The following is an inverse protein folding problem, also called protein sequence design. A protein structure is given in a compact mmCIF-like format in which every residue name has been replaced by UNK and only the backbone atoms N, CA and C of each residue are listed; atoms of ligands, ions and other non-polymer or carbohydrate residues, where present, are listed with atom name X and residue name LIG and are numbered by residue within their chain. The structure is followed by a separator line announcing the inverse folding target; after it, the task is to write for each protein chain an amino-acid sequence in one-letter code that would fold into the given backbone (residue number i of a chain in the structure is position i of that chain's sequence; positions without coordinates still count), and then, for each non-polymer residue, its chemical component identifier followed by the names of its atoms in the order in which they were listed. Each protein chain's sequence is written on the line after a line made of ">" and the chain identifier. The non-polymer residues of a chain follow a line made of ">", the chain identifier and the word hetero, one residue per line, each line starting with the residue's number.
data_IF_974734134945
#
_entry.id   IF_974734134945
#
_cell.length_a   1.000
_cell.length_b   1.000
_cell.length_c   1.000
_cell.angle_alpha   90.00
_cell.angle_beta   90.00
_cell.angle_gamma   90.00
#
_symmetry.space_group_name_H-M   'P 1'
#
loop_
_entity.id
_entity.type
_entity.pdbx_description
1 polymer ?
#
# COMPACT_ATOMS: atom_id res chain seq x y z
N UNK A 1 -85.31 -58.20 19.41
CA UNK A 1 -85.06 -59.08 18.25
C UNK A 1 -84.42 -58.23 17.19
N UNK A 2 -84.00 -58.71 15.84
CA UNK A 2 -83.75 -58.39 14.64
C UNK A 2 -83.01 -56.95 14.96
N UNK A 3 -83.45 -56.03 15.16
CA UNK A 3 -82.99 -55.06 14.98
C UNK A 3 -81.95 -54.51 15.90
N UNK A 4 -81.72 -54.99 17.30
CA UNK A 4 -80.47 -54.80 18.38
C UNK A 4 -79.50 -55.50 17.51
N UNK A 5 -79.44 -56.84 16.88
CA UNK A 5 -78.71 -57.54 16.13
C UNK A 5 -78.18 -57.05 14.59
N UNK A 6 -78.92 -56.03 13.49
CA UNK A 6 -78.86 -55.04 12.65
C UNK A 6 -77.74 -54.15 12.92
N UNK A 7 -77.98 -53.22 14.36
CA UNK A 7 -77.57 -52.53 14.61
C UNK A 7 -75.81 -52.81 14.78
N UNK A 8 -76.11 -53.82 15.69
CA UNK A 8 -74.56 -54.78 16.22
C UNK A 8 -73.64 -55.15 14.76
N UNK A 9 -74.51 -55.80 13.97
CA UNK A 9 -73.80 -56.05 12.46
C UNK A 9 -73.35 -54.68 11.74
N UNK A 10 -74.19 -53.44 11.55
CA UNK A 10 -73.81 -51.93 11.26
C UNK A 10 -72.42 -51.88 12.00
N UNK A 11 -72.81 -51.74 13.31
CA UNK A 11 -71.50 -51.36 14.41
C UNK A 11 -69.84 -51.95 13.87
N UNK A 12 -70.47 -52.89 13.71
CA UNK A 12 -69.37 -54.41 13.45
C UNK A 12 -68.52 -53.56 11.85
N UNK A 13 -69.31 -53.44 10.93
CA UNK A 13 -68.96 -52.85 9.91
C UNK A 13 -68.53 -51.81 9.39
N UNK A 14 -69.12 -51.00 10.48
CA UNK A 14 -68.34 -49.51 10.55
C UNK A 14 -66.60 -49.52 10.99
N UNK A 15 -67.20 -50.18 12.34
CA UNK A 15 -65.33 -50.35 12.75
C UNK A 15 -64.31 -51.03 11.91
N UNK A 16 -64.49 -51.91 11.10
CA UNK A 16 -63.88 -52.53 10.46
C UNK A 16 -63.92 -51.27 9.40
N UNK A 17 -64.53 -51.02 8.63
CA UNK A 17 -64.20 -49.74 7.59
C UNK A 17 -63.17 -48.91 8.26
N UNK A 18 -63.31 -48.33 9.97
CA UNK A 18 -62.06 -47.61 10.16
C UNK A 18 -60.59 -47.96 10.52
N UNK A 19 -60.97 -49.33 10.83
CA UNK A 19 -59.43 -50.17 10.87
C UNK A 19 -58.76 -50.36 9.86
N UNK A 20 -59.82 -50.45 8.93
CA UNK A 20 -59.17 -50.42 7.21
C UNK A 20 -58.29 -49.44 7.14
N UNK A 21 -59.19 -47.92 7.02
CA UNK A 21 -58.91 -46.39 7.28
C UNK A 21 -57.41 -46.09 7.83
N UNK A 22 -57.10 -46.82 9.17
CA UNK A 22 -56.36 -46.77 10.03
C UNK A 22 -55.26 -47.38 9.58
N UNK A 23 -55.22 -48.32 9.28
CA UNK A 23 -54.05 -49.47 8.90
C UNK A 23 -53.56 -48.60 7.70
N UNK A 24 -54.13 -47.98 6.98
CA UNK A 24 -54.06 -47.42 5.30
C UNK A 24 -52.97 -45.88 5.96
N UNK A 25 -53.59 -45.39 6.59
CA UNK A 25 -52.94 -44.22 6.84
C UNK A 25 -51.77 -44.05 8.13
N UNK A 26 -51.87 -45.10 8.63
CA UNK A 26 -50.53 -45.47 9.18
C UNK A 26 -49.14 -45.22 8.99
N UNK A 27 -48.81 -45.73 7.80
CA UNK A 27 -47.99 -45.87 7.20
C UNK A 27 -47.62 -44.78 6.63
N UNK A 28 -48.45 -43.63 5.68
CA UNK A 28 -48.01 -42.46 5.42
C UNK A 28 -47.99 -41.33 6.20
N UNK A 29 -48.51 -41.77 7.66
CA UNK A 29 -48.16 -40.80 8.53
C UNK A 29 -46.48 -41.42 9.24
N UNK A 30 -46.06 -42.40 8.98
CA UNK A 30 -44.45 -42.76 9.10
C UNK A 30 -43.92 -42.02 8.09
N UNK A 31 -44.29 -42.27 7.05
CA UNK A 31 -43.61 -41.98 5.67
C UNK A 31 -43.13 -40.18 5.84
N UNK A 32 -43.87 -39.35 5.88
CA UNK A 32 -43.69 -38.34 5.76
C UNK A 32 -43.14 -37.99 7.22
N UNK A 33 -43.07 -38.57 8.15
CA UNK A 33 -42.84 -38.25 9.26
C UNK A 33 -41.09 -38.22 8.56
N UNK A 34 -40.41 -39.33 8.05
CA UNK A 34 -39.33 -39.86 8.00
C UNK A 34 -38.60 -38.70 7.09
N UNK A 35 -39.58 -38.77 6.24
CA UNK A 35 -38.97 -37.36 5.07
C UNK A 35 -38.56 -35.87 5.45
N UNK A 36 -39.74 -35.52 6.51
CA UNK A 36 -39.32 -34.44 7.12
C UNK A 36 -38.17 -34.37 8.22
N UNK A 37 -37.89 -35.72 8.41
CA UNK A 37 -36.52 -35.65 9.42
C UNK A 37 -35.15 -35.66 8.51
N UNK A 38 -35.50 -36.02 7.09
CA UNK A 38 -35.05 -36.39 6.27
C UNK A 38 -34.19 -34.79 5.52
N UNK A 39 -35.29 -33.88 5.41
CA UNK A 39 -35.29 -33.16 4.96
C UNK A 39 -34.50 -31.82 5.98
N UNK A 40 -35.75 -32.28 6.87
CA UNK A 40 -34.38 -31.35 7.97
C UNK A 40 -32.89 -31.35 7.92
N UNK A 41 -32.68 -32.88 7.84
CA UNK A 41 -31.07 -33.39 7.97
C UNK A 41 -30.75 -32.45 6.84
N UNK A 42 -30.88 -32.48 5.76
CA UNK A 42 -30.49 -31.55 4.60
C UNK A 42 -30.25 -30.40 4.48
N UNK A 43 -30.96 -29.71 4.85
CA UNK A 43 -31.46 -28.19 5.33
C UNK A 43 -30.08 -27.89 6.55
N UNK A 44 -30.09 -28.94 7.78
CA UNK A 44 -28.82 -28.35 8.38
C UNK A 44 -27.25 -28.52 8.02
N UNK A 45 -27.58 -30.06 6.62
CA UNK A 45 -25.82 -30.16 6.32
C UNK A 45 -25.78 -28.89 5.44
N UNK A 46 -26.81 -28.47 4.56
CA UNK A 46 -26.37 -27.72 3.47
C UNK A 46 -26.07 -25.98 4.35
N UNK A 47 -26.74 -25.92 5.49
CA UNK A 47 -26.21 -24.77 5.91
C UNK A 47 -25.05 -24.82 6.29
N UNK A 48 -24.75 -25.93 7.18
CA UNK A 48 -22.96 -25.84 7.67
C UNK A 48 -22.38 -25.84 6.42
N UNK A 49 -22.74 -26.49 5.81
CA UNK A 49 -21.70 -26.25 4.65
C UNK A 49 -21.14 -24.83 4.04
N UNK A 50 -22.43 -24.33 3.65
CA UNK A 50 -22.43 -22.95 3.21
C UNK A 50 -21.15 -21.77 4.01
N UNK A 51 -21.83 -22.70 5.27
CA UNK A 51 -21.21 -21.56 6.60
C UNK A 51 -19.91 -21.88 6.66
N UNK A 52 -19.52 -23.05 6.54
CA UNK A 52 -17.96 -23.32 6.22
C UNK A 52 -16.91 -23.12 5.30
N UNK A 53 -17.43 -23.10 4.26
CA UNK A 53 -16.98 -22.49 2.75
C UNK A 53 -17.33 -21.22 3.02
N UNK A 54 -18.03 -20.57 3.58
CA UNK A 54 -18.51 -18.81 3.69
C UNK A 54 -17.08 -18.66 4.41
N UNK A 55 -16.67 -19.07 5.32
CA UNK A 55 -15.94 -18.85 6.72
C UNK A 55 -14.15 -19.08 6.31
N UNK A 56 -14.08 -20.14 5.20
CA UNK A 56 -12.99 -20.37 4.19
C UNK A 56 -12.69 -19.26 3.85
N UNK A 57 -13.55 -18.90 2.57
CA UNK A 57 -13.55 -17.52 1.69
C UNK A 57 -13.08 -16.12 2.42
N UNK A 58 -13.82 -15.85 3.26
CA UNK A 58 -13.54 -14.74 4.43
C UNK A 58 -12.15 -14.93 4.91
N UNK A 59 -11.48 -16.11 5.28
CA UNK A 59 -10.07 -15.67 6.22
C UNK A 59 -9.42 -15.88 4.73
N UNK A 60 -9.57 -16.67 3.53
CA UNK A 60 -8.38 -16.77 2.95
C UNK A 60 -8.46 -15.06 1.91
N UNK A 61 -9.75 -14.21 1.70
CA UNK A 61 -9.60 -13.03 1.57
C UNK A 61 -9.16 -12.22 2.60
N UNK A 62 -9.41 -12.29 3.88
CA UNK A 62 -9.13 -11.19 5.35
C UNK A 62 -7.44 -11.52 4.72
N UNK A 63 -6.85 -12.65 4.78
CA UNK A 63 -5.51 -13.17 5.14
C UNK A 63 -4.56 -12.54 3.57
N UNK A 64 -5.19 -12.20 2.76
CA UNK A 64 -4.83 -11.70 1.09
C UNK A 64 -4.93 -10.15 1.49
N UNK A 65 -5.49 -9.65 2.08
CA UNK A 65 -5.92 -7.66 2.33
C UNK A 65 -4.73 -7.70 2.94
N UNK A 66 -4.56 -8.46 4.38
CA UNK A 66 -3.79 -8.27 5.37
C UNK A 66 -2.39 -8.18 4.70
N UNK A 67 -1.96 -9.54 3.50
CA UNK A 67 -0.29 -9.18 3.12
C UNK A 67 -0.76 -7.94 1.87
N UNK A 68 -1.02 -7.66 1.59
CA UNK A 68 -1.17 -6.56 0.53
C UNK A 68 -1.37 -5.22 1.53
N UNK A 69 -1.58 -5.39 2.41
CA UNK A 69 -1.57 -4.08 3.33
C UNK A 69 -0.68 -3.96 3.69
N UNK A 70 0.32 -5.09 4.57
CA UNK A 70 1.39 -5.24 4.77
C UNK A 70 2.61 -4.36 3.34
N UNK A 71 2.51 -5.38 2.39
CA UNK A 71 3.37 -5.01 1.57
C UNK A 71 3.18 -3.67 1.25
N UNK A 72 2.24 -2.59 1.07
CA UNK A 72 1.74 -1.30 1.20
C UNK A 72 2.73 -0.43 2.16
N UNK A 73 2.23 -1.28 3.13
CA UNK A 73 2.98 -0.37 4.35
C UNK A 73 4.47 -0.24 4.44
N UNK A 74 5.36 -1.27 3.88
CA UNK A 74 6.89 -1.53 3.72
C UNK A 74 7.22 -0.37 2.57
N UNK A 75 6.48 -0.83 1.50
CA UNK A 75 6.82 0.68 0.40
C UNK A 75 6.52 1.74 0.82
N UNK A 76 5.40 2.09 1.50
CA UNK A 76 5.53 3.93 1.81
C UNK A 76 6.44 3.79 2.76
N UNK A 77 6.98 2.74 3.60
CA UNK A 77 8.14 3.38 4.85
C UNK A 77 8.92 3.54 3.76
N UNK A 78 9.54 3.11 3.31
CA UNK A 78 10.73 2.70 2.44
C UNK A 78 10.59 4.36 1.07
N UNK A 79 9.66 4.70 0.60
CA UNK A 79 9.28 6.11 0.02
C UNK A 79 9.45 7.08 1.15
N UNK A 80 9.39 6.76 2.45
CA UNK A 80 9.18 8.32 3.71
C UNK A 80 10.67 8.50 3.29
N UNK A 81 11.98 7.00 3.88
CA UNK A 81 12.82 7.08 3.94
C UNK A 81 13.21 8.00 2.96
N UNK A 82 13.23 7.35 1.71
CA UNK A 82 13.89 8.07 0.55
C UNK A 82 13.49 9.58 0.32
N UNK A 83 12.02 10.13 0.96
CA UNK A 83 12.00 11.21 0.78
C UNK A 83 12.34 12.16 1.88
N UNK A 84 12.95 11.82 2.70
CA UNK A 84 13.86 12.07 4.16
C UNK A 84 15.48 12.82 3.59
N UNK A 85 15.99 11.18 2.88
CA UNK A 85 17.37 11.42 2.42
C UNK A 85 17.20 12.63 1.38
N UNK A 86 16.35 12.66 0.54
CA UNK A 86 16.10 13.80 -0.44
C UNK A 86 16.10 15.05 0.05
N UNK A 87 15.17 15.49 1.16
CA UNK A 87 15.11 16.51 1.80
C UNK A 87 16.06 17.40 2.26
N UNK A 88 17.27 16.43 3.37
CA UNK A 88 18.56 16.63 3.51
C UNK A 88 19.75 16.71 1.98
N UNK A 89 19.63 16.23 1.47
CA UNK A 89 20.31 16.76 0.17
C UNK A 89 20.00 17.75 -0.67
N UNK A 90 18.97 17.65 -0.55
CA UNK A 90 18.17 19.51 -1.36
C UNK A 90 18.46 20.66 -0.60
N UNK A 91 18.57 20.75 1.17
CA UNK A 91 19.49 21.09 2.01
C UNK A 91 20.52 21.78 1.73
N UNK A 92 21.65 20.36 1.83
CA UNK A 92 23.02 20.17 1.23
C UNK A 92 23.40 21.07 0.27
N UNK A 93 22.47 20.84 -0.97
CA UNK A 93 22.92 21.37 -2.80
C UNK A 93 22.32 22.85 -2.49
N UNK A 94 21.46 23.30 -1.96
CA UNK A 94 21.37 24.74 -1.60
C UNK A 94 22.13 25.52 -1.43
N UNK A 95 22.61 25.19 0.22
CA UNK A 95 23.74 25.73 0.98
C UNK A 95 25.17 25.69 0.23
N UNK A 96 25.63 24.89 -0.45
CA UNK A 96 27.13 24.66 -1.32
C UNK A 96 26.82 25.75 -2.38
N UNK A 97 25.25 25.56 -3.11
CA UNK A 97 25.02 27.09 -3.94
C UNK A 97 24.95 28.28 -3.40
N UNK A 98 24.28 28.14 -2.55
CA UNK A 98 24.58 29.87 -1.80
C UNK A 98 25.77 30.11 -1.47
N UNK A 99 27.19 29.05 -0.93
CA UNK A 99 28.31 29.51 -0.92
C UNK A 99 28.45 29.74 -2.04
N UNK A 100 28.35 29.05 -2.92
CA UNK A 100 29.51 28.94 -4.45
C UNK A 100 29.17 30.96 -5.36
N UNK A 101 27.83 31.19 -4.62
CA UNK A 101 27.48 32.43 -5.42
C UNK A 101 28.20 33.69 -4.93
N UNK A 102 28.60 33.34 -2.98
CA UNK A 102 29.11 34.04 -2.29
C UNK A 102 30.43 34.11 -2.99
N UNK A 103 31.46 33.05 -2.93
CA UNK A 103 32.78 32.64 -3.35
C UNK A 103 33.07 34.03 -4.99
N UNK A 104 31.71 33.59 -5.99
CA UNK A 104 32.20 33.71 -7.10
C UNK A 104 32.22 35.83 -6.95
N UNK A 105 31.01 35.94 -6.26
CA UNK A 105 31.28 37.65 -5.89
C UNK A 105 32.47 38.07 -5.38
N UNK A 106 32.90 37.51 -4.41
CA UNK A 106 34.60 37.48 -3.77
C UNK A 106 35.58 37.91 -4.61
N UNK A 107 35.28 36.62 -5.59
CA UNK A 107 36.34 36.45 -6.58
C UNK A 107 35.90 37.98 -7.94
N UNK A 108 35.03 38.43 -7.83
CA UNK A 108 35.05 39.51 -8.73
C UNK A 108 35.17 40.64 -8.46
N UNK A 109 35.08 40.66 -6.61
CA UNK A 109 35.64 41.77 -5.98
C UNK A 109 37.48 42.17 -5.95
N UNK A 110 37.61 41.00 -5.56
CA UNK A 110 39.13 40.31 -5.71
C UNK A 110 40.06 40.97 -7.19
N UNK A 111 39.16 40.64 -7.98
CA UNK A 111 39.74 40.72 -9.37
C UNK A 111 39.61 42.31 -9.85
N UNK A 112 38.31 42.82 -9.27
CA UNK A 112 38.84 44.33 -9.47
C UNK A 112 39.77 45.11 -8.29
N UNK A 113 39.96 44.75 -7.26
CA UNK A 113 40.54 45.39 -6.74
C UNK A 113 42.21 45.17 -7.15
N UNK A 114 42.46 43.82 -7.45
CA UNK A 114 44.06 43.98 -8.29
C UNK A 114 44.25 44.30 -9.39
N UNK A 115 43.24 44.97 -10.35
CA UNK A 115 43.18 45.54 -11.37
C UNK A 115 43.42 47.05 -11.19
N UNK A 116 42.43 46.97 -10.07
CA UNK A 116 42.78 48.68 -9.38
C UNK A 116 44.48 49.08 -8.91
N UNK A 117 44.49 48.28 -8.05
CA UNK A 117 46.30 48.39 -7.56
C UNK A 117 47.32 48.34 -8.49
N UNK A 118 47.27 47.56 -9.56
CA UNK A 118 48.40 47.55 -10.52
C UNK A 118 48.16 48.19 -11.94
N UNK A 119 46.84 49.12 -11.56
CA UNK A 119 46.72 50.59 -12.99
C UNK A 119 47.93 51.24 -13.61
N UNK A 120 48.98 51.36 -12.68
CA UNK A 120 49.86 52.60 -12.73
C UNK A 120 50.83 51.90 -12.71
N UNK A 121 51.09 50.12 -12.73
CA UNK A 121 52.49 49.68 -12.39
C UNK A 121 52.57 49.21 -14.36
N UNK A 122 53.78 49.69 -14.47
CA UNK A 122 54.45 49.25 -15.44
C UNK A 122 55.16 48.08 -15.77
N UNK A 123 55.25 47.26 -16.45
CA UNK A 123 56.15 45.82 -16.98
C UNK A 123 56.70 45.92 -18.31
N UNK A 124 57.58 46.04 -18.15
CA UNK A 124 58.66 45.84 -19.22
C UNK A 124 59.17 44.64 -19.80
N UNK A 125 59.05 44.23 -20.54
CA UNK A 125 59.20 42.93 -21.30
C UNK A 125 60.45 42.99 -22.21
N UNK A 126 61.70 41.82 -22.30
CA UNK A 126 62.89 41.87 -22.96
C UNK A 126 64.21 42.33 -22.42
N UNK A 127 64.17 42.97 -21.65
CA UNK A 127 65.07 43.62 -20.92
C UNK A 127 66.21 42.59 -20.21
N UNK A 128 67.62 42.86 -21.16
CA UNK A 128 69.02 42.38 -20.37
C UNK A 128 68.90 42.53 -19.17
N UNK A 129 69.58 41.33 -18.58
CA UNK A 129 69.93 41.80 -17.03
C UNK A 129 71.13 42.27 -16.85
N UNK A 130 70.92 43.66 -15.50
CA UNK A 130 72.29 44.45 -15.78
C UNK A 130 72.16 45.98 -16.88
N UNK A 131 71.44 46.07 -17.74
CA UNK A 131 71.18 47.33 -18.49
C UNK A 131 71.19 48.30 -18.08
N UNK A 132 70.20 48.11 -16.89
CA UNK A 132 69.79 49.30 -15.79
C UNK A 132 71.05 50.44 -15.35
N UNK A 133 72.15 49.79 -15.29
CA UNK A 133 73.27 50.34 -14.82
C UNK A 133 73.29 51.07 -13.05
N UNK A 134 73.68 51.66 -13.06
CA UNK A 134 73.90 52.46 -11.42
C UNK A 134 72.57 52.44 -10.97
N UNK A 135 71.91 53.77 -11.52
CA UNK A 135 70.34 54.42 -11.96
C UNK A 135 69.57 53.98 -12.30
N UNK A 136 68.56 52.87 -11.94
CA UNK A 136 66.98 52.83 -12.50
C UNK A 136 66.26 54.13 -12.84
N UNK A 137 66.17 54.54 -12.28
CA UNK A 137 65.60 55.90 -12.15
C UNK A 137 65.39 56.52 -13.57
N UNK A 138 67.19 56.91 -13.87
CA UNK A 138 67.23 57.29 -15.05
C UNK A 138 67.59 57.19 -16.45
N UNK A 139 67.60 55.65 -15.90
CA UNK A 139 67.38 54.47 -17.22
C UNK A 139 65.80 54.44 -17.33
N UNK A 140 65.36 54.29 -16.53
CA UNK A 140 63.77 54.24 -16.66
C UNK A 140 62.85 55.44 -17.75
N UNK A 141 63.28 57.01 -17.30
CA UNK A 141 62.73 57.96 -17.64
C UNK A 141 63.51 58.25 -19.33
N UNK A 142 64.75 57.89 -19.65
CA UNK A 142 65.26 58.05 -20.90
C UNK A 142 64.74 56.67 -22.22
N UNK A 143 64.30 55.56 -21.19
CA UNK A 143 63.61 54.39 -21.68
C UNK A 143 62.19 54.29 -22.70
N UNK A 144 61.48 55.29 -21.94
CA UNK A 144 59.94 55.80 -21.79
C UNK A 144 59.56 56.84 -22.69
#
# INVERSE_FOLDING_TARGET
>A
GRQMREIKMAMLKRLRKLLRRYKRISPLRSDLKDDMIDFRQKIREDIRNYLTEFKEEINRKMSEVTKTQQSTSERVNEMEKRIADLEEWAVDVRDTHNTLKVQENLQAKLSDLEGRSRRNNLRIYGMPEGCEGSNVMEFVAEFI
#
